data_IF_149589873584
#
_entry.id   IF_149589873584
#
_cell.length_a   1.000
_cell.length_b   1.000
_cell.length_c   1.000
_cell.angle_alpha   90.00
_cell.angle_beta   90.00
_cell.angle_gamma   90.00
#
_symmetry.space_group_name_H-M   'P 1'
#
loop_
_entity.id
_entity.type
_entity.pdbx_description
1 polymer ?
#
# COMPACT_ATOMS: atom_id res chain seq x y z
N UNK A 1 15.96 10.19 -21.72
CA UNK A 1 15.74 9.89 -19.98
C UNK A 1 14.28 9.62 -19.99
N UNK A 2 13.02 9.99 -20.45
CA UNK A 2 11.30 10.02 -20.91
C UNK A 2 11.69 8.48 -20.58
N UNK A 3 12.39 7.38 -21.11
CA UNK A 3 11.61 5.74 -21.49
C UNK A 3 11.92 5.34 -19.89
N UNK A 4 12.82 5.94 -19.14
CA UNK A 4 13.41 5.15 -17.85
C UNK A 4 12.56 5.25 -16.73
N UNK A 5 12.26 6.66 -16.72
CA UNK A 5 10.93 7.57 -16.06
C UNK A 5 9.35 6.35 -16.27
N UNK A 6 9.12 6.32 -16.91
CA UNK A 6 8.03 5.53 -17.75
C UNK A 6 7.74 3.99 -17.45
N UNK A 7 8.87 3.53 -17.59
CA UNK A 7 9.14 2.02 -17.06
C UNK A 7 8.71 1.86 -15.45
N UNK A 8 10.00 2.89 -14.76
CA UNK A 8 9.50 2.98 -13.50
C UNK A 8 8.45 3.37 -13.15
N UNK A 9 7.47 4.20 -13.43
CA UNK A 9 6.26 4.24 -13.05
C UNK A 9 5.08 3.14 -13.20
N UNK A 10 5.50 2.61 -14.32
CA UNK A 10 4.26 1.48 -14.77
C UNK A 10 4.77 0.35 -13.89
N UNK A 11 5.58 0.06 -13.27
CA UNK A 11 5.98 -1.16 -12.21
C UNK A 11 5.60 -0.49 -10.78
N UNK A 12 5.08 0.74 -10.86
CA UNK A 12 4.12 1.66 -9.90
C UNK A 12 3.20 1.06 -10.18
N UNK A 13 2.68 1.50 -10.75
CA UNK A 13 1.17 1.34 -11.06
C UNK A 13 0.94 -0.36 -11.19
N UNK A 14 1.65 -0.91 -11.27
CA UNK A 14 1.48 -2.89 -11.87
C UNK A 14 1.38 -2.70 -10.17
N UNK A 15 2.40 -2.11 -9.40
CA UNK A 15 2.51 -2.91 -7.61
C UNK A 15 1.24 -2.26 -6.77
N UNK A 16 0.74 -1.00 -7.37
CA UNK A 16 -0.58 -0.67 -6.78
C UNK A 16 -2.09 -1.60 -7.14
N UNK A 17 -2.13 -1.31 -8.78
CA UNK A 17 -2.82 -2.89 -9.35
C UNK A 17 -3.01 -3.83 -8.06
N UNK A 18 -2.04 -4.60 -8.10
CA UNK A 18 -1.82 -5.77 -6.84
C UNK A 18 -2.31 -5.36 -5.58
N UNK A 19 -1.89 -4.35 -4.70
CA UNK A 19 -2.21 -4.06 -3.28
C UNK A 19 -3.83 -3.70 -4.13
N UNK A 20 -4.29 -3.02 -5.15
CA UNK A 20 -5.86 -3.02 -5.02
C UNK A 20 -6.50 -4.57 -4.93
N UNK A 21 -6.06 -5.11 -5.69
CA UNK A 21 -6.51 -6.83 -6.27
C UNK A 21 -6.88 -7.77 -4.66
N UNK A 22 -5.86 -7.53 -4.05
CA UNK A 22 -5.28 -7.81 -2.75
C UNK A 22 -6.31 -7.35 -1.46
N UNK A 23 -6.52 -5.58 -1.26
CA UNK A 23 -7.92 -5.65 -1.04
C UNK A 23 -8.84 -6.15 -1.03
N UNK A 24 -9.10 -5.93 -2.08
CA UNK A 24 -11.03 -6.31 -3.13
C UNK A 24 -11.16 -7.91 -2.76
N UNK A 25 -10.18 -8.89 -2.58
CA UNK A 25 -9.96 -10.07 -1.90
C UNK A 25 -10.23 -10.15 -0.79
N UNK A 26 -9.96 -9.60 0.06
CA UNK A 26 -9.69 -9.54 1.62
C UNK A 26 -11.22 -8.94 1.94
N UNK A 27 -11.62 -7.61 1.33
CA UNK A 27 -12.76 -7.47 1.93
C UNK A 27 -13.94 -8.16 2.50
N UNK A 28 -13.90 -9.21 1.73
CA UNK A 28 -14.93 -10.09 1.75
C UNK A 28 -14.88 -11.22 3.56
N UNK A 29 -13.82 -10.72 4.06
CA UNK A 29 -13.81 -11.29 5.53
C UNK A 29 -13.52 -10.24 6.52
N UNK A 30 -14.29 -8.92 6.43
CA UNK A 30 -14.37 -7.86 6.95
C UNK A 30 -15.96 -6.66 6.76
N UNK A 31 -16.44 -7.10 8.42
CA UNK A 31 -17.46 -6.33 8.54
C UNK A 31 -17.07 -5.03 7.58
N UNK A 32 -18.21 -4.45 6.75
CA UNK A 32 -18.06 -3.14 6.29
C UNK A 32 -16.81 -2.91 5.27
N UNK A 33 -16.38 -3.80 4.69
CA UNK A 33 -14.99 -4.26 3.84
C UNK A 33 -13.95 -3.45 4.33
N UNK A 34 -13.69 -2.71 5.76
CA UNK A 34 -12.92 -2.32 5.78
C UNK A 34 -11.18 -3.49 6.41
N UNK A 35 -10.78 -3.33 5.54
CA UNK A 35 -9.40 -3.44 5.32
C UNK A 35 -8.02 -3.46 6.28
N UNK A 36 -7.74 -3.92 7.23
CA UNK A 36 -6.79 -3.25 8.20
C UNK A 36 -5.36 -3.13 7.14
N UNK A 37 -4.86 -1.65 7.64
CA UNK A 37 -3.42 -1.63 7.07
C UNK A 37 -1.94 -2.38 7.18
N UNK A 38 -2.58 -2.94 8.58
CA UNK A 38 -1.56 -3.88 9.22
C UNK A 38 -1.44 -4.90 8.41
N UNK A 39 -2.62 -5.79 8.04
CA UNK A 39 -2.71 -6.85 7.61
C UNK A 39 -2.03 -7.34 6.08
N UNK A 40 -2.98 -5.63 5.20
CA UNK A 40 -1.93 -5.65 3.91
C UNK A 40 -0.80 -5.47 3.91
N UNK A 41 0.08 -4.84 5.09
CA UNK A 41 1.49 -4.95 4.75
C UNK A 41 2.21 -6.05 5.51
N UNK A 42 1.28 -6.93 6.01
CA UNK A 42 2.07 -7.90 7.12
C UNK A 42 2.16 -9.26 5.93
N UNK A 43 1.17 -9.25 5.48
CA UNK A 43 0.52 -10.50 4.34
C UNK A 43 1.61 -10.70 3.45
N UNK A 44 1.40 -9.00 2.16
CA UNK A 44 2.35 -8.92 1.56
C UNK A 44 3.79 -8.62 1.58
N UNK A 45 4.10 -8.46 2.97
CA UNK A 45 5.63 -8.22 3.26
C UNK A 45 6.11 -7.33 2.76
N UNK A 46 5.26 -5.71 2.59
CA UNK A 46 5.37 -4.43 2.27
C UNK A 46 6.27 -3.49 2.99
N UNK A 47 7.27 -4.50 4.70
CA UNK A 47 8.06 -3.53 5.53
C UNK A 47 9.01 -3.78 4.97
N UNK A 48 10.10 -2.58 4.82
CA UNK A 48 11.67 -2.83 4.05
C UNK A 48 12.16 -2.14 4.97
N UNK A 49 13.24 -2.20 5.08
CA UNK A 49 14.73 -1.68 5.49
C UNK A 49 14.63 -0.24 4.32
N UNK A 50 15.28 0.68 4.55
CA UNK A 50 14.61 1.91 3.65
C UNK A 50 16.20 2.74 3.70
N UNK A 51 17.44 2.46 4.25
CA UNK A 51 18.79 3.31 4.17
C UNK A 51 19.68 2.51 3.83
N UNK A 52 20.38 3.52 3.37
CA UNK A 52 21.55 2.69 3.21
C UNK A 52 22.31 1.59 4.55
N UNK A 53 23.14 0.78 3.99
CA UNK A 53 23.47 -0.75 4.95
C UNK A 53 24.74 -0.07 6.11
N UNK A 54 25.02 1.47 5.83
CA UNK A 54 26.10 1.87 6.87
C UNK A 54 25.81 3.02 7.64
N UNK A 55 23.94 3.26 7.41
CA UNK A 55 23.28 4.50 8.15
C UNK A 55 22.69 3.29 9.08
N UNK A 56 22.26 4.45 10.56
CA UNK A 56 21.26 3.82 11.53
C UNK A 56 20.30 3.42 10.72
N UNK A 57 20.00 2.23 11.16
CA UNK A 57 18.58 1.76 10.97
C UNK A 57 17.25 1.78 12.26
N UNK A 58 16.12 2.18 12.04
CA UNK A 58 14.78 2.11 12.77
C UNK A 58 14.30 1.19 12.71
N UNK A 59 14.29 -0.35 12.47
CA UNK A 59 13.31 -0.98 12.29
C UNK A 59 12.51 -1.06 10.58
N UNK A 60 11.68 -2.12 10.21
CA UNK A 60 10.94 -1.96 8.83
C UNK A 60 10.16 -0.87 8.55
N UNK A 61 10.20 -0.14 7.94
CA UNK A 61 8.92 0.80 7.63
C UNK A 61 8.11 0.69 6.21
N UNK A 62 6.67 0.80 6.60
CA UNK A 62 5.81 0.63 5.93
C UNK A 62 5.88 1.55 4.32
N UNK A 63 6.50 2.29 4.11
CA UNK A 63 7.17 3.75 2.90
C UNK A 63 6.08 3.36 2.35
N UNK A 64 6.68 1.92 1.29
CA UNK A 64 6.28 1.67 -0.12
C UNK A 64 4.70 1.52 0.16
N UNK A 65 4.05 0.76 0.95
CA UNK A 65 2.52 0.28 1.07
C UNK A 65 2.33 2.18 0.97
N UNK A 66 2.33 3.00 1.92
CA UNK A 66 1.64 4.32 1.81
C UNK A 66 1.86 5.23 1.20
N UNK A 67 3.46 4.86 0.14
CA UNK A 67 3.26 5.37 -1.38
C UNK A 67 1.98 4.99 -2.33
N UNK A 68 1.86 3.73 -2.44
CA UNK A 68 1.03 2.81 -3.55
C UNK A 68 -0.42 3.25 -2.88
N UNK A 69 -0.47 3.05 -1.52
CA UNK A 69 -2.19 3.61 -1.13
C UNK A 69 -2.43 4.79 -1.01
N UNK A 70 -1.47 5.68 -1.01
CA UNK A 70 -1.52 7.28 -1.42
C UNK A 70 -2.29 7.45 -3.02
N UNK A 71 -1.52 6.61 -3.98
CA UNK A 71 -1.73 6.74 -5.19
C UNK A 71 -2.54 6.45 -5.50
N UNK A 72 -3.33 5.03 -5.14
CA UNK A 72 -5.26 4.35 -5.27
C UNK A 72 -6.44 5.56 -4.72
N UNK A 73 -5.85 5.92 -3.01
CA UNK A 73 -6.90 7.18 -3.12
C UNK A 73 -7.03 8.36 -4.06
N UNK A 74 -5.91 8.98 -4.38
CA UNK A 74 -5.49 9.97 -5.26
C UNK A 74 -6.21 10.11 -6.91
N UNK A 75 -6.46 8.13 -7.02
CA UNK A 75 -7.59 7.78 -8.71
C UNK A 75 -8.17 7.41 -8.60
N UNK A 76 -8.85 7.39 -6.53
CA UNK A 76 -10.17 7.40 -6.32
C UNK A 76 -10.82 5.78 -6.70
N UNK A 77 -9.81 4.81 -6.23
CA UNK A 77 -9.59 3.40 -6.09
C UNK A 77 -9.72 2.74 -5.15
N UNK A 78 -9.24 3.66 -3.96
CA UNK A 78 -9.49 3.38 -2.50
C UNK A 78 -10.15 4.33 -1.54
N UNK A 79 -10.31 3.93 -0.48
CA UNK A 79 -11.36 4.82 0.81
C UNK A 79 -10.12 5.07 1.61
N UNK A 80 -9.74 5.43 2.51
CA UNK A 80 -9.27 5.63 3.61
C UNK A 80 -10.08 5.87 5.09
N UNK A 81 -9.84 5.01 6.46
CA UNK A 81 -10.43 5.51 7.41
C UNK A 81 -9.12 5.15 8.49
N UNK A 82 -9.29 5.80 9.69
CA UNK A 82 -8.23 6.00 10.28
C UNK A 82 -9.18 6.15 12.11
N UNK A 83 -9.00 4.86 12.67
CA UNK A 83 -9.97 4.56 14.30
C UNK A 83 -8.64 4.52 14.75
N UNK A 84 -8.87 5.18 16.48
CA UNK A 84 -7.81 4.66 17.74
C UNK A 84 -6.71 4.20 16.96
N UNK A 85 -6.11 4.80 16.32
CA UNK A 85 -4.83 5.10 15.88
C UNK A 85 -4.36 3.97 14.51
N UNK A 86 -5.83 2.91 14.00
CA UNK A 86 -5.32 2.09 12.89
C UNK A 86 -5.69 2.21 11.97
N UNK A 87 -5.23 2.37 10.95
CA UNK A 87 -5.56 2.53 9.11
C UNK A 87 -5.90 1.17 8.84
N UNK A 88 -7.59 1.70 8.03
CA UNK A 88 -7.93 0.96 7.05
C UNK A 88 -7.83 1.79 5.85
N UNK A 89 -8.14 0.10 4.50
CA UNK A 89 -8.54 0.93 3.38
C UNK A 89 -9.63 -0.44 3.16
N UNK A 90 -10.60 0.47 1.86
CA UNK A 90 -11.33 -0.06 1.01
C UNK A 90 -11.31 0.19 -0.55
N UNK A 91 -11.47 -0.99 -1.38
CA UNK A 91 -11.68 -0.74 -2.57
C UNK A 91 -12.80 0.58 -2.99
N UNK A 92 -12.77 1.52 -3.47
CA UNK A 92 -14.14 2.30 -3.97
C UNK A 92 -14.96 1.12 -5.18
N UNK A 93 -16.08 1.00 -4.88
CA UNK A 93 -17.21 0.34 -5.69
C UNK A 93 -17.38 0.42 -6.82
#
# INVERSE_FOLDING_TARGET
MVLRKNKIHSHIDSMADEILGYIKEKEQFFDDRWVPAKDIRNDLELNFVSVPKNNIQYGKKGWLFAILARMLEDNSLVEFNKVNGSSFYRSVS
#
